data_IF_035087244699
#
_entry.id   IF_035087244699
#
_cell.length_a   1.000
_cell.length_b   1.000
_cell.length_c   1.000
_cell.angle_alpha   90.00
_cell.angle_beta   90.00
_cell.angle_gamma   90.00
#
_symmetry.space_group_name_H-M   'P 1'
#
loop_
_entity.id
_entity.type
_entity.pdbx_description
1 polymer ?
#
# COMPACT_ATOMS: atom_id res chain seq x y z
N UNK A 1 5.12 -11.60 2.36
CA UNK A 1 6.12 -12.35 4.07
C UNK A 1 6.12 -11.01 5.14
N UNK A 2 5.04 -10.14 5.34
CA UNK A 2 5.14 -8.98 6.08
C UNK A 2 3.87 -8.69 6.56
N UNK A 3 2.67 -9.36 6.15
CA UNK A 3 1.06 -9.41 6.95
C UNK A 3 1.63 -10.53 8.42
N UNK A 4 2.02 -11.76 8.44
CA UNK A 4 2.36 -11.76 9.29
C UNK A 4 2.89 -11.18 10.91
N UNK A 5 3.53 -10.30 10.02
CA UNK A 5 4.26 -9.23 11.27
C UNK A 5 3.22 -8.09 11.88
N UNK A 6 2.70 -7.42 11.41
CA UNK A 6 1.20 -6.82 11.70
C UNK A 6 0.20 -7.48 12.44
N UNK A 7 -0.15 -8.75 12.21
CA UNK A 7 -0.91 -9.69 12.82
C UNK A 7 -0.11 -10.21 14.23
N UNK A 8 0.89 -10.58 14.35
CA UNK A 8 1.59 -10.48 15.41
C UNK A 8 1.94 -9.29 16.35
N UNK A 9 2.01 -7.97 15.76
CA UNK A 9 2.01 -6.84 16.58
C UNK A 9 0.79 -6.52 16.90
N UNK A 10 -0.65 -6.94 16.36
CA UNK A 10 -1.82 -6.59 16.72
C UNK A 10 -2.26 -7.72 17.96
N UNK A 11 -1.53 -8.52 17.93
CA UNK A 11 -1.91 -10.00 18.97
C UNK A 11 -0.93 -9.47 20.23
N UNK A 12 0.25 -9.24 19.89
CA UNK A 12 1.06 -8.25 21.15
C UNK A 12 0.71 -7.13 21.65
N UNK A 13 0.03 -6.66 21.10
CA UNK A 13 -0.63 -5.07 21.63
C UNK A 13 -2.46 -5.48 22.14
N UNK A 14 -2.79 -6.26 21.63
CA UNK A 14 -4.28 -7.13 22.16
C UNK A 14 -3.59 -7.94 23.74
N UNK A 15 -2.74 -8.61 23.70
CA UNK A 15 -2.04 -9.46 25.03
C UNK A 15 -1.81 -8.40 26.03
N UNK A 16 -1.30 -7.39 25.66
CA UNK A 16 -0.78 -6.35 26.69
C UNK A 16 -2.03 -5.36 27.31
N UNK A 17 -3.40 -5.35 26.75
CA UNK A 17 -3.74 -4.75 26.86
C UNK A 17 -5.62 -6.06 26.78
N UNK A 18 -5.75 -7.21 27.60
CA UNK A 18 -7.15 -7.61 27.31
C UNK A 18 -8.13 -6.86 28.21
N UNK A 19 -8.92 -6.15 27.18
CA UNK A 19 -10.15 -5.01 26.97
C UNK A 19 -11.00 -6.84 28.50
N UNK A 20 -11.47 -5.49 29.33
CA UNK A 20 -12.49 -6.58 30.32
C UNK A 20 -13.84 -6.58 29.76
N UNK A 21 -14.06 -7.83 29.19
CA UNK A 21 -15.34 -8.33 28.30
C UNK A 21 -16.12 -8.58 29.43
N UNK A 22 -17.38 -7.53 29.57
CA UNK A 22 -18.43 -7.24 30.92
C UNK A 22 -19.20 -8.91 30.70
N UNK A 23 -19.24 -9.13 31.35
CA UNK A 23 -20.37 -10.79 32.04
C UNK A 23 -21.72 -10.07 31.99
N UNK A 24 -22.95 -10.26 31.51
CA UNK A 24 -24.07 -10.12 32.06
C UNK A 24 -24.47 -11.61 32.06
N UNK A 25 -25.29 -11.81 33.05
CA UNK A 25 -26.22 -12.78 32.75
C UNK A 25 -26.31 -13.39 34.46
N UNK A 26 -27.08 -14.07 35.20
CA UNK A 26 -28.43 -13.49 35.51
C UNK A 26 -28.64 -14.75 36.10
N UNK A 27 -29.40 -14.87 37.33
CA UNK A 27 -30.36 -16.01 37.87
C UNK A 27 -30.01 -16.61 38.75
N UNK A 28 -30.32 -16.54 39.77
CA UNK A 28 -31.51 -17.33 40.93
C UNK A 28 -30.76 -18.13 42.09
N UNK A 29 -31.35 -17.25 43.55
CA UNK A 29 -32.39 -18.29 44.49
C UNK A 29 -31.70 -19.00 45.84
N UNK A 30 -32.07 -18.06 46.66
CA UNK A 30 -32.42 -18.76 47.72
C UNK A 30 -31.55 -19.30 48.74
N UNK A 31 -32.00 -18.69 49.98
CA UNK A 31 -32.15 -19.23 51.49
C UNK A 31 -31.21 -19.56 52.58
N UNK A 32 -31.24 -18.66 53.58
CA UNK A 32 -31.58 -19.36 54.88
C UNK A 32 -30.08 -18.99 55.54
N UNK A 33 -30.05 -18.40 56.79
CA UNK A 33 -29.49 -19.19 57.79
C UNK A 33 -28.92 -18.74 58.78
N UNK A 34 -28.57 -17.92 59.76
CA UNK A 34 -28.80 -17.64 61.02
C UNK A 34 -26.92 -17.59 62.12
N UNK A 35 -26.77 -17.32 62.84
CA UNK A 35 -26.52 -17.46 64.03
C UNK A 35 -24.93 -16.28 64.66
N UNK A 36 -24.96 -15.60 65.37
CA UNK A 36 -24.31 -15.16 65.68
C UNK A 36 -22.92 -16.08 66.68
N UNK A 37 -21.63 -15.08 67.13
CA UNK A 37 -21.06 -14.90 68.08
C UNK A 37 -19.81 -14.76 68.23
N UNK A 38 -19.44 -13.51 68.74
CA UNK A 38 -17.99 -13.52 69.40
C UNK A 38 -17.97 -13.87 70.83
N UNK A 39 -16.67 -13.86 71.25
CA UNK A 39 -15.25 -13.46 71.00
C UNK A 39 -14.12 -14.58 71.81
N UNK A 40 -13.19 -14.24 71.61
CA UNK A 40 -11.79 -14.24 72.75
C UNK A 40 -10.39 -14.26 72.65
N UNK A 41 -9.73 -13.46 72.83
CA UNK A 41 -7.81 -13.03 73.16
C UNK A 41 -7.33 -14.41 73.48
N UNK A 42 -5.85 -14.32 73.15
CA UNK A 42 -5.26 -14.03 73.68
C UNK A 42 -3.76 -14.47 72.96
N UNK A 43 -3.03 -13.21 73.06
CA UNK A 43 -1.13 -13.17 73.90
C UNK A 43 -0.56 -13.95 72.24
N UNK A 44 0.36 -12.96 72.27
CA UNK A 44 1.83 -12.96 71.54
C UNK A 44 3.13 -13.73 72.61
N UNK A 45 3.88 -14.12 72.03
CA UNK A 45 4.98 -13.19 71.69
C UNK A 45 6.04 -13.97 70.77
N UNK A 46 7.02 -12.89 70.50
CA UNK A 46 7.97 -12.62 70.45
C UNK A 46 9.12 -12.97 68.91
N UNK A 47 9.37 -11.98 68.17
CA UNK A 47 10.43 -11.75 67.22
C UNK A 47 11.35 -12.78 66.55
N UNK A 48 11.00 -12.90 65.18
CA UNK A 48 12.41 -12.48 64.49
C UNK A 48 12.55 -11.79 63.63
N UNK A 49 13.23 -10.44 63.18
CA UNK A 49 13.72 -9.74 62.51
C UNK A 49 14.06 -10.37 61.24
N UNK A 50 13.10 -10.24 59.86
CA UNK A 50 14.16 -10.51 58.61
C UNK A 50 13.55 -9.53 58.03
N UNK A 51 14.73 -8.58 57.45
CA UNK A 51 14.70 -7.44 56.78
C UNK A 51 14.64 -7.93 55.56
N UNK A 52 13.27 -7.82 54.49
CA UNK A 52 13.27 -7.69 53.47
C UNK A 52 13.11 -6.15 53.11
N UNK A 53 14.23 -5.86 52.20
CA UNK A 53 13.91 -4.28 51.74
C UNK A 53 12.77 -4.06 50.35
N UNK A 54 11.82 -3.81 51.08
CA UNK A 54 11.03 -3.45 49.50
C UNK A 54 10.90 -2.50 49.52
N UNK A 55 11.85 -3.11 47.94
CA UNK A 55 12.31 -1.82 46.74
C UNK A 55 10.75 -1.15 46.31
N UNK A 56 10.61 0.32 47.04
CA UNK A 56 9.07 0.95 46.50
C UNK A 56 9.48 1.21 45.13
N UNK A 57 8.77 0.65 44.10
CA UNK A 57 8.64 0.70 42.93
C UNK A 57 7.73 2.54 42.95
N UNK A 58 8.64 3.35 42.42
CA UNK A 58 7.65 4.40 41.94
C UNK A 58 6.76 4.42 41.53
N UNK A 59 5.95 5.18 41.65
CA UNK A 59 4.26 5.13 41.04
C UNK A 59 4.65 5.45 39.59
N UNK A 60 4.55 4.24 38.62
CA UNK A 60 4.09 4.30 37.73
C UNK A 60 3.05 5.36 36.74
N UNK A 61 3.36 6.35 36.05
CA UNK A 61 2.31 7.47 35.94
C UNK A 61 1.29 6.26 34.95
N UNK A 62 0.27 6.88 35.30
CA UNK A 62 -0.56 5.85 34.97
C UNK A 62 -1.22 6.95 33.28
N UNK A 63 -0.58 7.91 32.75
CA UNK A 63 -0.71 8.59 31.33
C UNK A 63 -0.39 7.44 30.25
N UNK A 64 -0.26 6.25 30.48
CA UNK A 64 -0.26 5.80 28.95
C UNK A 64 -1.37 5.86 28.18
N UNK A 65 -1.45 6.78 27.34
CA UNK A 65 -2.21 7.21 26.46
C UNK A 65 -2.89 6.22 26.14
N UNK A 66 -4.09 5.95 26.21
CA UNK A 66 -4.53 5.05 25.27
C UNK A 66 -5.22 5.79 23.87
N UNK A 67 -4.61 5.28 23.54
CA UNK A 67 -4.36 5.35 21.81
C UNK A 67 -5.58 5.08 21.30
N UNK A 68 -6.30 5.97 20.73
CA UNK A 68 -7.26 5.12 19.67
C UNK A 68 -7.18 4.41 18.63
N UNK A 69 -8.08 3.57 18.47
CA UNK A 69 -7.75 2.60 17.07
C UNK A 69 -7.12 3.44 15.95
N UNK A 70 -8.08 4.68 15.73
CA UNK A 70 -7.70 5.78 14.86
C UNK A 70 -6.30 6.10 14.98
N UNK A 71 -5.95 6.68 15.94
CA UNK A 71 -4.39 7.07 16.21
C UNK A 71 -2.98 5.55 16.56
N UNK A 72 -3.82 4.37 16.33
CA UNK A 72 -2.93 3.29 16.38
C UNK A 72 -2.75 3.52 14.71
N UNK A 73 -3.97 3.80 14.04
CA UNK A 73 -3.85 3.01 12.56
C UNK A 73 -3.07 4.18 11.66
N UNK A 74 -3.49 5.52 12.06
CA UNK A 74 -2.59 6.75 11.89
C UNK A 74 -1.09 6.63 12.10
N UNK A 75 -0.56 5.53 13.19
CA UNK A 75 0.65 5.91 13.68
C UNK A 75 1.62 4.59 12.50
N UNK A 76 0.47 3.70 11.98
CA UNK A 76 1.33 2.34 11.02
C UNK A 76 1.25 2.52 10.40
N UNK A 77 0.75 4.03 9.54
CA UNK A 77 0.32 4.13 8.28
C UNK A 77 2.07 4.54 7.70
N UNK A 78 2.53 3.95 6.33
CA UNK A 78 3.58 4.31 5.94
C UNK A 78 3.59 5.93 5.48
N UNK A 79 2.50 6.46 4.82
CA UNK A 79 2.34 7.53 4.45
C UNK A 79 1.12 8.39 4.79
N UNK A 80 1.44 9.68 5.67
CA UNK A 80 0.37 10.33 6.34
C UNK A 80 -0.83 10.98 5.54
N UNK A 81 -0.67 10.89 4.36
CA UNK A 81 -1.89 11.47 3.66
C UNK A 81 -2.26 10.15 2.62
N UNK A 82 -2.29 9.24 3.31
CA UNK A 82 -3.16 7.91 2.69
C UNK A 82 -4.13 7.29 3.48
N UNK A 83 -3.98 7.95 4.78
CA UNK A 83 -5.31 7.66 5.76
C UNK A 83 -6.77 6.89 5.64
N UNK A 84 -6.81 8.54 4.67
CA UNK A 84 -8.71 7.87 4.18
C UNK A 84 -8.79 8.17 2.54
N UNK A 85 -7.54 7.58 2.07
CA UNK A 85 -7.51 7.53 0.56
C UNK A 85 -7.43 6.09 -0.37
N UNK A 86 -8.41 5.95 -1.18
CA UNK A 86 -9.37 4.87 -1.81
C UNK A 86 -7.89 3.90 -2.19
N UNK A 87 -7.34 4.51 -2.19
CA UNK A 87 -5.98 3.66 -2.98
C UNK A 87 -4.66 3.26 -1.81
N UNK A 88 -5.03 3.36 -0.77
CA UNK A 88 -4.45 2.71 0.22
C UNK A 88 -3.71 2.35 0.53
N UNK A 89 -4.53 0.80 0.71
CA UNK A 89 -4.20 -0.64 0.67
C UNK A 89 -2.70 -0.72 -0.54
N UNK A 90 -3.53 -0.43 -1.76
CA UNK A 90 -2.55 -0.48 -3.03
C UNK A 90 -1.52 -0.33 -3.10
N UNK A 91 -1.50 1.08 -2.01
CA UNK A 91 -0.19 2.31 -2.48
C UNK A 91 0.72 1.56 -1.28
N UNK A 92 0.37 1.13 -0.45
CA UNK A 92 1.17 0.69 0.98
C UNK A 92 1.74 -0.96 0.52
N UNK A 93 1.07 -1.22 -0.20
CA UNK A 93 1.31 -2.86 -0.26
C UNK A 93 2.39 -2.64 -1.37
N UNK A 94 1.92 -1.90 -2.45
CA UNK A 94 3.80 -1.72 -3.52
C UNK A 94 4.35 -0.88 -2.82
N UNK A 95 4.58 -0.17 -1.53
CA UNK A 95 5.36 0.36 -1.54
C UNK A 95 6.48 -0.50 -0.54
N UNK A 96 5.72 -1.42 0.28
CA UNK A 96 6.25 -2.73 1.01
C UNK A 96 7.50 -3.13 -0.01
N UNK A 97 6.96 -3.66 -1.04
CA UNK A 97 7.73 -3.78 -2.44
C UNK A 97 8.63 -3.25 -3.40
N UNK A 98 8.59 -1.92 -2.38
CA UNK A 98 9.76 -0.85 -3.16
C UNK A 98 9.55 -0.62 -4.17
N UNK A 99 8.10 -0.65 -4.86
CA UNK A 99 7.67 -0.52 -6.13
C UNK A 99 7.85 1.16 -6.09
N UNK A 100 6.86 1.96 -5.45
CA UNK A 100 6.53 3.20 -5.52
C UNK A 100 7.23 3.73 -3.85
N UNK A 101 7.59 5.01 -3.53
CA UNK A 101 8.02 5.85 -2.57
C UNK A 101 7.09 6.80 -2.09
N UNK A 102 7.32 7.07 -1.24
CA UNK A 102 7.22 8.63 -0.46
C UNK A 102 7.98 9.81 -0.64
N UNK A 103 7.45 11.02 0.10
CA UNK A 103 8.59 12.29 -0.02
C UNK A 103 9.48 12.11 1.24
N UNK A 104 10.14 12.92 1.55
CA UNK A 104 11.02 13.31 2.71
C UNK A 104 9.59 13.41 4.19
N UNK A 105 8.93 13.56 3.67
CA UNK A 105 7.82 13.99 4.82
C UNK A 105 6.45 12.71 5.31
N UNK A 106 7.36 11.48 4.60
CA UNK A 106 6.16 10.96 4.99
C UNK A 106 4.90 10.57 3.90
N UNK A 107 4.89 11.56 2.75
CA UNK A 107 3.87 11.60 2.28
C UNK A 107 3.73 10.87 0.59
N UNK A 108 2.73 10.42 0.41
CA UNK A 108 2.69 9.73 -0.99
C UNK A 108 2.37 10.68 -2.51
N UNK A 109 1.24 11.52 -1.73
CA UNK A 109 1.11 12.98 -2.70
C UNK A 109 -0.03 11.72 -3.61
N UNK A 110 -1.09 11.65 -3.51
CA UNK A 110 -1.74 10.52 -4.38
C UNK A 110 -2.63 11.26 -5.12
N UNK A 111 -2.63 12.24 -5.34
CA UNK A 111 -3.35 13.17 -6.53
C UNK A 111 -2.69 13.91 -7.49
N UNK A 112 -1.56 13.85 -7.22
CA UNK A 112 -0.81 14.72 -7.94
C UNK A 112 -0.29 14.01 -9.52
N UNK A 113 0.11 14.71 -10.31
CA UNK A 113 0.40 13.61 -11.34
C UNK A 113 1.84 13.54 -11.82
N UNK A 114 2.00 11.86 -12.13
CA UNK A 114 2.96 11.64 -12.24
C UNK A 114 3.66 11.77 -13.43
N UNK A 115 4.94 11.86 -13.70
CA UNK A 115 6.00 12.27 -14.68
C UNK A 115 5.87 10.45 -15.59
N UNK A 116 6.65 10.90 -16.86
CA UNK A 116 7.12 9.53 -17.33
C UNK A 116 8.14 8.88 -17.15
N UNK A 117 8.94 9.87 -16.15
CA UNK A 117 10.34 9.11 -15.80
C UNK A 117 9.61 8.62 -14.22
N UNK A 118 8.69 9.13 -13.41
CA UNK A 118 8.62 8.03 -12.31
C UNK A 118 7.62 7.47 -12.78
N UNK A 119 6.80 7.14 -13.79
CA UNK A 119 6.21 6.07 -14.30
C UNK A 119 7.52 4.71 -14.97
N UNK A 120 8.39 5.08 -15.78
CA UNK A 120 9.42 4.15 -15.84
C UNK A 120 9.59 3.72 -14.57
N UNK A 121 10.23 4.45 -13.66
CA UNK A 121 10.96 3.50 -12.40
C UNK A 121 9.67 2.76 -11.88
N UNK A 122 8.62 3.14 -11.75
CA UNK A 122 7.66 2.50 -11.06
C UNK A 122 7.56 1.07 -12.02
N UNK A 123 7.57 0.50 -13.01
CA UNK A 123 6.87 -0.29 -14.06
C UNK A 123 8.73 -1.34 -14.17
N UNK A 124 9.41 -0.50 -13.98
CA UNK A 124 11.17 -1.21 -14.07
C UNK A 124 10.59 -2.31 -12.95
N UNK A 125 10.65 -1.46 -11.56
CA UNK A 125 10.74 -2.26 -10.42
C UNK A 125 9.44 -3.31 -10.01
N UNK A 126 8.38 -2.83 -10.69
CA UNK A 126 7.26 -3.71 -10.33
C UNK A 126 7.60 -5.33 -11.59
N UNK A 127 8.42 -4.91 -12.50
CA UNK A 127 8.51 -6.48 -13.00
C UNK A 127 9.66 -6.82 -12.94
N UNK A 128 10.33 -6.18 -11.75
CA UNK A 128 11.98 -6.81 -11.17
C UNK A 128 12.79 -6.74 -12.49
N UNK A 129 12.37 -5.89 -13.01
CA UNK A 129 14.22 -5.40 -14.01
C UNK A 129 15.14 -4.89 -13.33
N UNK A 130 16.64 -5.08 -13.76
CA UNK A 130 17.90 -4.15 -13.36
C UNK A 130 17.44 -3.28 -14.17
N UNK A 131 18.21 -1.98 -13.00
CA UNK A 131 18.78 -1.00 -14.11
C UNK A 131 19.47 -1.14 -15.42
N UNK A 132 19.26 -0.28 -16.45
CA UNK A 132 20.15 -0.55 -17.80
C UNK A 132 21.32 0.44 -17.37
N UNK A 133 22.53 0.73 -17.74
CA UNK A 133 23.40 1.44 -18.45
C UNK A 133 22.95 2.46 -19.39
N UNK A 134 22.88 3.71 -19.05
CA UNK A 134 21.90 4.32 -19.97
C UNK A 134 22.93 4.57 -21.35
N UNK A 135 22.62 4.94 -22.79
CA UNK A 135 23.43 4.74 -23.49
C UNK A 135 22.85 5.93 -24.62
N UNK A 136 22.68 6.89 -24.27
CA UNK A 136 22.21 8.53 -24.63
C UNK A 136 20.79 8.17 -25.80
N UNK A 137 20.19 7.02 -25.37
CA UNK A 137 19.16 6.99 -26.04
C UNK A 137 18.09 8.33 -26.54
N UNK A 138 17.73 9.27 -25.77
CA UNK A 138 17.51 10.22 -26.42
C UNK A 138 18.07 11.34 -25.66
N UNK A 139 17.98 12.91 -26.25
CA UNK A 139 18.81 13.80 -26.12
C UNK A 139 17.95 14.91 -24.81
N UNK A 140 16.87 14.60 -24.40
CA UNK A 140 16.27 15.07 -22.90
C UNK A 140 16.86 14.32 -21.79
N UNK A 141 17.68 13.47 -21.75
CA UNK A 141 18.15 12.93 -20.51
C UNK A 141 19.65 12.48 -20.01
N UNK A 142 20.64 12.95 -19.49
CA UNK A 142 22.02 12.91 -19.17
C UNK A 142 21.82 11.67 -18.67
N UNK A 143 23.50 10.69 -18.15
CA UNK A 143 23.84 9.91 -17.82
C UNK A 143 23.38 9.88 -16.19
N UNK A 144 23.69 10.84 -15.78
CA UNK A 144 23.48 11.53 -13.98
C UNK A 144 22.04 11.71 -13.82
N UNK A 145 21.33 11.57 -14.75
CA UNK A 145 19.70 12.00 -14.18
C UNK A 145 19.75 10.56 -13.39
N UNK A 146 19.13 11.08 -12.38
CA UNK A 146 18.33 9.48 -10.83
C UNK A 146 17.50 8.35 -11.94
N UNK A 147 16.70 8.97 -13.45
CA UNK A 147 15.77 8.32 -14.18
C UNK A 147 16.03 7.49 -15.19
N UNK A 148 17.49 7.85 -15.47
CA UNK A 148 18.68 7.87 -16.46
C UNK A 148 18.76 6.24 -16.74
N UNK A 149 18.70 5.59 -16.18
CA UNK A 149 18.71 4.18 -15.97
C UNK A 149 17.75 3.29 -16.59
N UNK A 150 16.47 3.66 -15.57
CA UNK A 150 15.15 3.55 -15.80
C UNK A 150 14.51 3.53 -17.36
N UNK A 151 14.98 5.25 -17.71
CA UNK A 151 14.56 5.24 -19.25
C UNK A 151 14.90 4.15 -19.88
N UNK A 152 16.27 3.89 -19.73
CA UNK A 152 17.23 2.93 -20.50
C UNK A 152 16.80 1.98 -20.65
N UNK A 153 16.18 1.12 -19.32
CA UNK A 153 15.47 -0.21 -19.13
C UNK A 153 13.87 -0.46 -19.89
N UNK A 154 13.13 0.69 -19.75
CA UNK A 154 11.92 0.86 -20.25
C UNK A 154 11.80 1.03 -21.69
N UNK A 155 12.86 1.61 -22.24
CA UNK A 155 13.50 1.89 -23.82
C UNK A 155 13.88 0.58 -24.26
N UNK A 156 14.46 -0.21 -23.74
CA UNK A 156 15.36 -1.37 -24.50
C UNK A 156 14.48 -3.26 -24.22
N UNK A 157 13.08 -2.88 -23.59
CA UNK A 157 11.96 -3.81 -23.41
C UNK A 157 10.72 -3.17 -24.17
N UNK A 158 11.42 -2.12 -25.10
CA UNK A 158 9.85 -1.70 -25.63
C UNK A 158 8.51 -1.41 -24.55
N UNK A 159 8.81 -1.11 -23.26
CA UNK A 159 7.61 -0.74 -22.59
C UNK A 159 7.35 0.88 -23.11
N UNK A 160 7.92 1.41 -23.14
CA UNK A 160 8.08 3.04 -23.24
C UNK A 160 8.88 3.38 -23.97
N UNK A 161 8.88 4.29 -25.33
CA UNK A 161 8.97 5.37 -26.50
C UNK A 161 9.50 6.58 -26.30
N UNK A 162 10.14 7.06 -26.89
CA UNK A 162 10.46 8.39 -27.26
C UNK A 162 9.81 9.28 -28.43
N UNK A 163 9.52 10.19 -28.63
CA UNK A 163 8.96 11.24 -29.74
C UNK A 163 10.00 12.16 -30.12
N UNK A 164 10.03 12.33 -31.49
CA UNK A 164 11.33 13.37 -32.06
C UNK A 164 12.68 12.97 -31.45
N UNK A 165 13.67 12.22 -31.17
CA UNK A 165 15.06 11.72 -29.93
C UNK A 165 14.11 12.39 -28.55
N UNK A 166 12.80 12.42 -27.97
CA UNK A 166 13.01 13.24 -26.85
C UNK A 166 12.22 12.11 -25.99
N UNK A 167 12.48 11.81 -24.72
CA UNK A 167 11.46 11.02 -23.60
C UNK A 167 10.77 11.54 -23.18
N UNK A 168 10.98 12.76 -23.07
CA UNK A 168 9.97 13.98 -22.50
C UNK A 168 10.37 13.00 -20.61
N UNK A 169 10.90 13.47 -19.76
CA UNK A 169 11.08 12.63 -18.47
C UNK A 169 9.93 13.44 -17.69
N UNK A 170 9.82 15.01 -17.42
CA UNK A 170 8.90 15.30 -16.77
C UNK A 170 7.92 15.64 -16.90
N UNK A 171 7.35 15.09 -18.66
CA UNK A 171 5.95 15.49 -18.80
C UNK A 171 5.09 14.36 -17.49
N UNK A 172 4.00 15.05 -17.84
CA UNK A 172 2.54 13.89 -17.32
C UNK A 172 2.26 12.89 -17.93
N UNK A 173 2.42 11.61 -17.56
CA UNK A 173 2.20 10.60 -18.49
C UNK A 173 0.80 10.60 -18.68
N UNK A 174 -0.04 10.00 -19.87
CA UNK A 174 -1.53 10.11 -19.91
C UNK A 174 -1.76 8.69 -19.50
N UNK A 175 -3.17 8.42 -19.63
CA UNK A 175 -4.24 7.34 -19.18
C UNK A 175 -3.66 6.13 -20.32
N UNK A 176 -4.02 6.58 -21.41
CA UNK A 176 -3.56 5.75 -23.11
C UNK A 176 -2.16 5.19 -23.03
N UNK A 177 -1.29 6.09 -22.44
CA UNK A 177 0.44 6.15 -22.50
C UNK A 177 0.60 4.91 -21.51
N UNK A 178 0.14 5.28 -19.86
CA UNK A 178 0.30 3.52 -19.20
C UNK A 178 -1.14 2.77 -19.27
N UNK A 179 -1.53 2.51 -20.00
CA UNK A 179 -2.51 1.38 -20.81
C UNK A 179 -1.44 0.53 -21.37
N UNK A 180 -0.86 1.10 -22.79
CA UNK A 180 0.08 0.59 -23.50
C UNK A 180 1.49 0.10 -22.61
N UNK A 181 2.06 0.51 -21.61
CA UNK A 181 2.84 0.22 -21.04
C UNK A 181 2.71 -0.81 -19.99
N UNK A 182 1.60 -0.90 -19.51
CA UNK A 182 1.18 -2.15 -18.69
C UNK A 182 0.50 -3.21 -19.59
N UNK A 183 0.33 -3.05 -20.76
CA UNK A 183 -0.23 -4.47 -21.19
C UNK A 183 1.33 -5.02 -22.14
N UNK A 184 2.01 -4.06 -22.58
CA UNK A 184 3.01 -4.07 -23.35
C UNK A 184 4.10 -4.78 -22.17
N UNK A 185 4.27 -4.86 -20.48
CA UNK A 185 5.15 -5.02 -19.91
C UNK A 185 4.94 -6.58 -19.44
N UNK A 186 3.27 -6.78 -19.40
CA UNK A 186 2.44 -8.00 -19.36
C UNK A 186 2.78 -8.72 -20.21
N UNK A 187 2.53 -8.32 -21.54
CA UNK A 187 2.87 -9.51 -22.35
C UNK A 187 4.11 -10.04 -23.10
N UNK A 188 5.21 -9.02 -22.51
CA UNK A 188 6.39 -9.37 -22.49
C UNK A 188 6.75 -10.74 -21.46
N UNK A 189 6.71 -10.46 -20.37
CA UNK A 189 6.60 -11.40 -19.15
C UNK A 189 5.82 -12.83 -19.59
N UNK A 190 4.48 -13.16 -20.08
CA UNK A 190 3.88 -13.83 -20.07
C UNK A 190 4.24 -14.58 -21.80
N UNK A 191 4.59 -13.90 -22.26
CA UNK A 191 5.24 -14.23 -23.77
C UNK A 191 3.61 -14.32 -24.07
N UNK A 192 3.13 -13.24 -24.55
CA UNK A 192 1.78 -13.41 -25.14
C UNK A 192 1.73 -12.15 -26.32
N UNK A 193 0.87 -12.04 -27.17
CA UNK A 193 0.72 -10.77 -27.54
C UNK A 193 -0.39 -10.05 -27.90
N UNK A 194 -0.49 -9.19 -28.13
CA UNK A 194 -1.65 -7.69 -27.94
C UNK A 194 -2.70 -8.30 -28.57
N UNK A 195 -3.86 -9.00 -28.86
CA UNK A 195 -5.33 -8.85 -29.12
C UNK A 195 -5.91 -7.97 -29.82
N UNK A 196 -6.48 -8.51 -30.93
CA UNK A 196 -7.14 -6.87 -31.88
C UNK A 196 -8.49 -7.52 -31.90
N UNK A 197 -9.14 -6.40 -32.33
CA UNK A 197 -10.56 -6.98 -32.59
C UNK A 197 -11.95 -6.50 -31.92
N UNK A 198 -11.95 -6.67 -30.24
CA UNK A 198 -12.32 -6.15 -29.38
C UNK A 198 -13.09 -5.06 -29.05
N UNK A 199 -13.96 -4.53 -28.38
CA UNK A 199 -14.73 -3.41 -28.37
C UNK A 199 -15.11 -3.04 -27.06
N UNK A 200 -14.68 -1.61 -26.87
CA UNK A 200 -14.62 -0.89 -25.66
C UNK A 200 -16.39 -0.34 -25.56
N UNK A 201 -16.56 0.01 -24.42
CA UNK A 201 -18.41 0.81 -24.24
C UNK A 201 -17.74 1.94 -23.52
N UNK A 202 -16.61 2.70 -23.32
CA UNK A 202 -16.90 4.42 -23.26
C UNK A 202 -17.42 5.16 -24.61
N UNK A 203 -17.71 6.46 -24.07
CA UNK A 203 -18.29 7.30 -24.93
C UNK A 203 -17.51 7.90 -25.31
N UNK A 204 -16.56 8.33 -24.92
CA UNK A 204 -14.70 9.03 -25.21
C UNK A 204 -14.09 8.39 -26.04
N UNK A 205 -14.58 7.03 -26.97
CA UNK A 205 -13.90 6.18 -28.06
C UNK A 205 -12.67 7.03 -28.76
N UNK A 206 -13.79 8.28 -29.41
CA UNK A 206 -13.10 9.37 -30.48
C UNK A 206 -11.71 10.02 -30.27
N UNK A 207 -11.82 10.20 -28.61
CA UNK A 207 -10.40 11.06 -28.49
C UNK A 207 -9.44 10.04 -28.09
N UNK A 208 -9.58 8.42 -28.24
CA UNK A 208 -8.14 7.73 -28.50
C UNK A 208 -7.18 7.22 -29.22
N UNK A 209 -5.96 7.62 -28.64
CA UNK A 209 -5.04 7.78 -30.16
C UNK A 209 -5.18 6.36 -30.98
N UNK A 210 -5.41 6.35 -32.17
CA UNK A 210 -5.30 5.12 -32.90
C UNK A 210 -4.14 3.97 -32.73
N UNK A 211 -3.24 4.54 -31.99
CA UNK A 211 -1.83 3.61 -32.04
C UNK A 211 -2.59 3.03 -30.22
N UNK A 212 -3.08 3.19 -29.24
CA UNK A 212 -3.66 2.99 -28.07
C UNK A 212 -4.92 2.29 -27.65
N UNK A 213 -5.44 1.83 -28.73
CA UNK A 213 -6.77 1.48 -28.84
C UNK A 213 -6.81 0.22 -28.10
N UNK A 214 -5.83 -0.96 -28.97
CA UNK A 214 -6.25 -2.14 -28.57
C UNK A 214 -5.46 -2.52 -27.33
N UNK A 215 -4.62 -1.83 -26.90
CA UNK A 215 -3.79 -1.26 -25.83
C UNK A 215 -4.84 -1.56 -24.96
N UNK A 216 -5.82 -0.19 -24.67
CA UNK A 216 -6.72 -0.24 -23.59
C UNK A 216 -7.75 -1.03 -23.82
N UNK A 217 -8.22 -1.53 -24.62
CA UNK A 217 -9.13 -2.54 -24.88
C UNK A 217 -8.60 -3.85 -24.18
N UNK A 218 -7.24 -4.40 -24.28
CA UNK A 218 -6.59 -5.80 -23.85
C UNK A 218 -6.61 -5.07 -22.46
N UNK A 219 -6.23 -3.69 -21.98
CA UNK A 219 -6.16 -3.55 -20.28
C UNK A 219 -7.24 -3.49 -19.66
N UNK A 220 -8.88 -3.14 -20.27
CA UNK A 220 -9.69 -3.23 -19.99
C UNK A 220 -10.14 -4.64 -19.63
N UNK A 221 -9.76 -5.56 -20.38
CA UNK A 221 -10.33 -6.87 -20.82
C UNK A 221 -9.69 -7.61 -19.37
N UNK A 222 -8.64 -7.56 -19.33
CA UNK A 222 -7.64 -7.68 -18.26
C UNK A 222 -7.86 -7.46 -16.80
N UNK A 223 -8.86 -6.73 -16.79
CA UNK A 223 -8.96 -5.49 -15.53
C UNK A 223 -7.86 -4.60 -14.80
N UNK A 224 -7.09 -4.63 -16.13
CA UNK A 224 -5.67 -3.90 -15.39
C UNK A 224 -6.28 -1.90 -15.41
N UNK A 225 -7.10 -1.62 -15.95
CA UNK A 225 -7.53 -0.63 -15.98
C UNK A 225 -9.33 -0.58 -16.31
N UNK A 226 -9.92 0.72 -15.87
CA UNK A 226 -11.04 1.07 -15.71
C UNK A 226 -11.27 2.50 -15.98
N UNK A 227 -12.73 2.67 -16.20
CA UNK A 227 -12.85 3.95 -17.07
C UNK A 227 -12.76 5.32 -15.74
N UNK A 228 -12.47 6.71 -15.73
CA UNK A 228 -13.06 7.71 -14.67
C UNK A 228 -14.10 7.38 -14.11
N UNK A 229 -15.24 6.83 -15.30
CA UNK A 229 -16.71 6.62 -14.79
C UNK A 229 -16.77 5.43 -15.60
N UNK A 230 -18.09 4.86 -14.97
CA UNK A 230 -18.42 3.63 -16.25
C UNK A 230 -18.66 4.16 -17.70
N UNK A 231 -18.59 5.48 -17.84
CA UNK A 231 -19.13 5.73 -19.30
C UNK A 231 -17.76 6.41 -20.09
N UNK A 232 -16.59 6.71 -19.33
CA UNK A 232 -15.69 7.73 -19.65
C UNK A 232 -14.31 6.72 -19.39
N UNK A 233 -13.34 6.93 -20.33
CA UNK A 233 -12.28 6.08 -20.41
C UNK A 233 -11.11 7.46 -19.74
N UNK A 234 -11.21 8.79 -20.45
CA UNK A 234 -10.28 9.65 -20.48
C UNK A 234 -8.38 9.80 -20.99
N UNK A 235 -9.00 9.20 -21.76
CA UNK A 235 -7.36 8.81 -22.49
C UNK A 235 -6.18 9.54 -22.66
N UNK A 236 -6.32 11.28 -22.58
CA UNK A 236 -5.59 11.97 -22.68
C UNK A 236 -5.25 12.79 -21.18
N UNK A 237 -6.09 12.34 -20.75
CA UNK A 237 -6.09 12.78 -19.09
C UNK A 237 -4.71 12.19 -18.67
N UNK A 238 -3.57 13.02 -17.90
CA UNK A 238 -3.02 12.78 -16.75
C UNK A 238 -3.45 11.94 -15.73
N UNK A 239 -2.70 10.99 -15.81
CA UNK A 239 -2.59 10.00 -14.43
C UNK A 239 -2.26 10.29 -13.40
N UNK A 240 -3.26 10.34 -12.18
CA UNK A 240 -2.49 10.84 -10.53
C UNK A 240 -1.31 8.72 -10.52
N UNK A 241 -0.33 9.41 -9.15
CA UNK A 241 -0.05 8.93 -8.38
C UNK A 241 -0.37 7.53 -7.80
N UNK A 242 -1.73 7.76 -7.70
CA UNK A 242 -2.63 6.85 -6.60
C UNK A 242 -2.85 5.71 -7.86
N UNK A 243 -3.70 6.34 -9.20
CA UNK A 243 -4.13 5.28 -9.84
C UNK A 243 -3.11 4.72 -10.70
N UNK A 244 -1.69 5.13 -10.70
CA UNK A 244 -0.73 4.93 -11.71
C UNK A 244 -0.41 3.74 -10.94
N UNK A 245 -0.31 3.65 -9.65
CA UNK A 245 0.33 3.00 -8.18
C UNK A 245 -0.63 1.69 -8.46
N UNK A 246 -1.94 1.91 -8.67
CA UNK A 246 -2.97 0.91 -8.85
C UNK A 246 -3.16 0.22 -9.99
N UNK A 247 -2.98 0.76 -11.59
CA UNK A 247 -2.84 0.22 -12.19
C UNK A 247 -1.63 -0.69 -12.48
N UNK A 248 -0.59 -0.58 -12.03
CA UNK A 248 0.49 -1.35 -11.95
C UNK A 248 0.73 -2.47 -10.94
N UNK A 249 -0.19 -2.31 -10.06
CA UNK A 249 -0.63 -3.30 -8.58
C UNK A 249 -1.42 -4.69 -9.62
N UNK A 250 -2.50 -4.47 -10.56
CA UNK A 250 -3.20 -5.08 -10.72
C UNK A 250 -2.34 -6.21 -12.03
N UNK A 251 -1.37 -5.44 -12.64
CA UNK A 251 -0.86 -5.93 -13.29
C UNK A 251 0.46 -7.30 -12.61
N UNK A 252 0.88 -6.61 -11.50
CA UNK A 252 1.88 -7.28 -10.82
C UNK A 252 1.17 -8.25 -9.96
N UNK A 253 -0.07 -8.12 -9.67
CA UNK A 253 -0.92 -9.31 -8.90
C UNK A 253 -0.96 -10.57 -10.11
N UNK A 254 -1.69 -9.88 -10.94
CA UNK A 254 -1.99 -11.16 -12.35
C UNK A 254 -0.88 -11.98 -12.61
N UNK A 255 0.49 -11.27 -12.65
CA UNK A 255 1.48 -12.21 -12.68
C UNK A 255 2.06 -12.64 -11.55
N UNK A 256 1.81 -12.12 -10.12
CA UNK A 256 2.17 -13.24 -8.60
C UNK A 256 0.67 -13.89 -8.33
N UNK A 257 -0.19 -14.26 -8.68
CA UNK A 257 -1.16 -15.40 -7.94
C UNK A 257 -0.58 -15.39 -7.16
N UNK A 258 -1.62 -15.25 -5.78
CA UNK A 258 -1.15 -15.95 -4.71
C UNK A 258 -1.22 -17.31 -4.35
N UNK A 259 -0.71 -18.12 -3.91
CA UNK A 259 -0.58 -19.65 -3.72
C UNK A 259 -1.79 -19.91 -2.89
N UNK A 260 -2.50 -20.82 -3.57
CA UNK A 260 -3.96 -21.48 -3.27
C UNK A 260 -3.42 -22.10 -1.80
#
# INVERSE_FOLDING_TARGET
>A
MILPIREELLDKLNSINPSSGGNSGGGGGGGGGGGSSSPSKSTSPADVKTDTGTVAIPPQDKNEIEKTEDELDTYLLRFKDMKNHWAREDVEYMAELGIVNGDENDKFRPEDRVSRAEFATMISKAMGLDTTKYENSFFDVVSDDWYSGYVQTVRSNDYMSGYDGLFKPNADITREEIARVIVAAYNSKTNTKLEKGKSLYFNDLDDISYWAYDYIVEAADMGFIYGITDELFAPKQPATRAQAAVMIKRVYDKLHPAAE
#
